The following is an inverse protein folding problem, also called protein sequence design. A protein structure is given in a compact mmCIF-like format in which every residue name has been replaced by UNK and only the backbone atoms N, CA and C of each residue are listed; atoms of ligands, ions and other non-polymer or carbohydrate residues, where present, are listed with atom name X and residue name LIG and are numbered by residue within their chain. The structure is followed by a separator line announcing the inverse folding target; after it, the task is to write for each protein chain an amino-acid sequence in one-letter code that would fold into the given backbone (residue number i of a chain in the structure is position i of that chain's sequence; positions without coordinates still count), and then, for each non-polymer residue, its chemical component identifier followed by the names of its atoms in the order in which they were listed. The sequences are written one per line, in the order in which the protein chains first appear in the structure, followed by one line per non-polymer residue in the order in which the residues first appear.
data_IF_328113645522
#
_entry.id   IF_328113645522
#
_cell.length_a   1.000
_cell.length_b   1.000
_cell.length_c   1.000
_cell.angle_alpha   90.00
_cell.angle_beta   90.00
_cell.angle_gamma   90.00
#
_symmetry.space_group_name_H-M   'P 1'
#
loop_
_entity.id
_entity.type
_entity.pdbx_description
1 polymer ?
#
# COMPACT_ATOMS: atom_id res chain seq x y z
N UNK A 1 -53.59 -18.50 -63.12
CA UNK A 1 -53.83 -17.03 -62.58
C UNK A 1 -54.39 -17.23 -61.13
N UNK A 2 -53.47 -17.01 -60.12
CA UNK A 2 -54.47 -16.91 -59.01
C UNK A 2 -54.05 -18.18 -57.47
N UNK A 3 -53.74 -17.96 -56.55
CA UNK A 3 -53.74 -18.84 -55.32
C UNK A 3 -53.03 -17.68 -54.17
N UNK A 4 -53.47 -16.88 -53.50
CA UNK A 4 -54.69 -16.95 -52.24
C UNK A 4 -53.42 -16.83 -50.97
N UNK A 5 -53.56 -15.91 -50.08
CA UNK A 5 -52.97 -15.19 -48.78
C UNK A 5 -54.00 -15.12 -48.04
N UNK A 6 -53.79 -15.87 -46.55
CA UNK A 6 -53.98 -15.44 -45.24
C UNK A 6 -53.95 -16.74 -44.69
N UNK A 7 -53.12 -16.34 -43.59
CA UNK A 7 -52.84 -16.02 -42.17
C UNK A 7 -53.70 -16.98 -40.65
N UNK A 8 -52.65 -17.06 -40.15
CA UNK A 8 -53.30 -17.28 -38.36
C UNK A 8 -53.14 -18.53 -37.61
N UNK A 9 -52.11 -18.35 -37.35
CA UNK A 9 -51.58 -18.68 -35.23
C UNK A 9 -53.10 -20.05 -34.90
N UNK A 10 -51.91 -20.59 -34.20
CA UNK A 10 -52.07 -20.91 -32.43
C UNK A 10 -52.29 -22.41 -32.17
N UNK A 11 -51.27 -23.10 -31.16
CA UNK A 11 -51.02 -23.43 -29.97
C UNK A 11 -52.07 -24.79 -29.57
N UNK A 12 -51.73 -25.77 -29.08
CA UNK A 12 -51.35 -26.34 -27.97
C UNK A 12 -51.16 -27.94 -27.32
N UNK A 13 -50.07 -28.12 -26.86
CA UNK A 13 -49.90 -29.03 -25.82
C UNK A 13 -49.77 -30.28 -25.73
N UNK A 14 -48.79 -31.22 -25.19
CA UNK A 14 -49.62 -32.40 -24.19
C UNK A 14 -48.72 -33.84 -24.78
N UNK A 15 -47.94 -34.87 -24.27
CA UNK A 15 -47.08 -35.29 -23.25
C UNK A 15 -46.07 -36.17 -23.12
N UNK A 16 -45.20 -36.31 -22.14
CA UNK A 16 -44.36 -37.51 -22.19
C UNK A 16 -43.08 -38.17 -22.62
N UNK A 17 -41.98 -37.73 -21.74
CA UNK A 17 -41.00 -38.79 -20.91
C UNK A 17 -40.48 -39.48 -22.05
N UNK A 18 -38.92 -39.09 -21.39
CA UNK A 18 -37.63 -39.66 -21.37
C UNK A 18 -36.64 -38.84 -20.48
N UNK A 19 -35.72 -40.04 -19.31
CA UNK A 19 -34.99 -38.99 -18.60
C UNK A 19 -33.70 -39.15 -19.18
N UNK A 20 -32.96 -38.00 -18.97
CA UNK A 20 -31.19 -38.40 -19.06
C UNK A 20 -31.70 -37.14 -17.42
N UNK A 21 -31.16 -37.47 -16.75
CA UNK A 21 -30.50 -37.28 -15.45
C UNK A 21 -28.77 -36.74 -15.80
N UNK A 22 -28.25 -35.72 -16.84
CA UNK A 22 -27.04 -35.52 -16.82
C UNK A 22 -26.75 -35.20 -15.30
N UNK A 23 -25.85 -35.85 -14.63
CA UNK A 23 -25.53 -35.40 -13.30
C UNK A 23 -24.21 -34.52 -14.32
N UNK A 24 -24.19 -32.93 -13.94
CA UNK A 24 -23.58 -31.93 -14.22
C UNK A 24 -22.09 -31.87 -12.72
N UNK A 25 -20.97 -32.37 -12.60
CA UNK A 25 -20.32 -32.30 -11.75
C UNK A 25 -19.57 -31.49 -11.81
N UNK A 26 -20.31 -30.33 -11.25
CA UNK A 26 -19.85 -28.97 -10.72
C UNK A 26 -18.51 -29.37 -9.87
N UNK A 27 -17.44 -29.69 -10.37
CA UNK A 27 -16.45 -29.52 -9.09
C UNK A 27 -16.07 -28.35 -9.82
N UNK A 28 -15.15 -27.80 -9.08
CA UNK A 28 -14.79 -26.14 -9.59
C UNK A 28 -13.23 -27.30 -10.17
N UNK A 29 -13.02 -26.63 -11.37
CA UNK A 29 -12.32 -27.01 -12.43
C UNK A 29 -11.36 -25.53 -12.13
N UNK A 30 -10.05 -26.03 -11.51
CA UNK A 30 -8.76 -24.70 -11.32
C UNK A 30 -8.36 -24.31 -12.47
N UNK A 31 -9.15 -23.26 -12.70
CA UNK A 31 -8.50 -22.45 -13.85
C UNK A 31 -7.16 -22.46 -14.02
N UNK A 32 -6.40 -22.99 -15.21
CA UNK A 32 -5.14 -22.93 -15.56
C UNK A 32 -4.72 -21.71 -15.75
N UNK A 33 -4.05 -20.88 -14.51
CA UNK A 33 -4.00 -19.64 -14.61
C UNK A 33 -2.37 -19.45 -15.71
N UNK A 34 -2.21 -19.23 -16.89
CA UNK A 34 -1.69 -19.37 -17.75
C UNK A 34 -0.04 -19.02 -16.97
N UNK A 35 0.90 -20.11 -16.99
CA UNK A 35 2.34 -19.68 -16.52
C UNK A 35 2.93 -18.57 -16.74
N UNK A 36 2.30 -17.81 -18.32
CA UNK A 36 3.25 -16.59 -18.52
C UNK A 36 2.57 -15.64 -18.05
N UNK A 37 1.63 -15.28 -17.50
CA UNK A 37 0.91 -14.50 -17.01
C UNK A 37 1.46 -15.00 -15.12
N UNK A 38 1.69 -15.64 -14.90
CA UNK A 38 2.48 -15.66 -13.51
C UNK A 38 3.55 -15.50 -13.60
N UNK A 39 4.41 -15.37 -14.51
CA UNK A 39 5.70 -15.11 -14.59
C UNK A 39 5.53 -13.97 -15.01
N UNK A 40 4.74 -13.09 -15.58
CA UNK A 40 5.03 -11.66 -15.74
C UNK A 40 4.54 -10.52 -14.30
N UNK A 41 3.54 -11.53 -14.04
CA UNK A 41 3.27 -11.06 -12.40
C UNK A 41 4.57 -10.80 -11.28
N UNK A 42 5.10 -12.59 -11.39
CA UNK A 42 5.92 -12.23 -10.83
C UNK A 42 7.14 -10.96 -10.92
N UNK A 43 7.72 -11.01 -12.54
CA UNK A 43 8.70 -10.10 -12.43
C UNK A 43 8.50 -8.88 -12.25
N UNK A 44 6.74 -8.44 -12.40
CA UNK A 44 6.34 -6.78 -12.06
C UNK A 44 6.76 -7.02 -10.23
N UNK A 45 6.29 -7.91 -9.74
CA UNK A 45 6.67 -7.45 -8.55
C UNK A 45 7.67 -7.31 -7.93
N UNK A 46 8.92 -8.01 -8.60
CA UNK A 46 10.26 -7.77 -8.38
C UNK A 46 10.71 -7.00 -8.41
N UNK A 47 10.58 -6.03 -9.79
CA UNK A 47 10.41 -4.69 -10.08
C UNK A 47 9.92 -3.32 -9.03
N UNK A 48 8.81 -4.01 -8.90
CA UNK A 48 8.34 -3.35 -7.90
C UNK A 48 8.77 -2.93 -6.30
N UNK A 49 9.18 -4.17 -5.98
CA UNK A 49 10.40 -4.58 -4.80
C UNK A 49 11.74 -4.01 -4.76
N UNK A 50 11.77 -4.28 -5.77
CA UNK A 50 13.42 -3.43 -6.19
C UNK A 50 13.49 -1.75 -6.32
N UNK A 51 12.29 -1.35 -6.49
CA UNK A 51 11.97 0.11 -6.29
C UNK A 51 12.04 0.73 -5.17
N UNK A 52 10.78 0.09 -4.48
CA UNK A 52 10.32 0.10 -3.37
C UNK A 52 11.99 0.69 -2.41
N UNK A 53 13.08 -1.12 -2.03
CA UNK A 53 13.79 -0.75 -1.43
C UNK A 53 14.78 0.30 -1.78
N UNK A 54 15.08 0.26 -3.07
CA UNK A 54 16.00 1.90 -3.50
C UNK A 54 15.66 2.52 -3.04
N UNK A 55 14.08 3.44 -3.53
CA UNK A 55 13.05 5.00 -3.14
C UNK A 55 13.51 5.18 -1.86
N UNK A 56 13.29 4.46 -0.82
CA UNK A 56 13.11 4.44 0.73
C UNK A 56 14.55 4.00 1.52
N UNK A 57 15.26 3.42 0.73
CA UNK A 57 16.60 3.77 1.78
C UNK A 57 17.42 4.70 1.80
N UNK A 58 17.43 4.74 3.04
CA UNK A 58 18.42 6.25 3.23
C UNK A 58 17.56 7.67 3.10
N UNK A 59 16.33 7.48 2.76
CA UNK A 59 15.37 8.62 3.08
C UNK A 59 15.26 9.01 4.24
N UNK A 60 14.66 10.53 4.84
CA UNK A 60 14.04 11.06 5.40
C UNK A 60 12.60 11.27 5.35
N UNK A 61 11.65 10.92 6.46
CA UNK A 61 10.06 11.59 5.93
C UNK A 61 10.05 12.77 6.99
N UNK A 62 9.29 13.98 6.58
CA UNK A 62 9.27 14.86 7.06
C UNK A 62 7.70 15.29 6.47
N UNK A 63 6.89 15.31 7.89
CA UNK A 63 5.54 15.51 7.67
C UNK A 63 4.74 16.08 9.03
N UNK A 64 3.18 16.29 9.35
CA UNK A 64 2.82 16.68 10.29
C UNK A 64 1.22 15.24 10.43
N UNK A 65 1.03 15.53 11.79
CA UNK A 65 -0.21 14.55 11.88
C UNK A 65 -1.20 15.54 12.28
N UNK A 66 -2.16 15.14 13.05
CA UNK A 66 -3.70 15.40 13.40
C UNK A 66 -4.18 14.81 14.41
N UNK A 67 -4.59 14.55 15.41
CA UNK A 67 -5.44 13.95 16.58
C UNK A 67 -7.16 13.78 16.09
N UNK A 68 -7.37 12.97 15.91
CA UNK A 68 -9.13 12.90 15.74
C UNK A 68 -9.83 13.75 17.20
N UNK A 69 -10.81 14.36 16.68
CA UNK A 69 -11.33 15.70 17.58
C UNK A 69 -10.72 16.70 18.43
N UNK A 70 -9.29 17.23 17.15
CA UNK A 70 -8.44 18.16 17.72
C UNK A 70 -8.63 18.88 16.65
N UNK A 71 -8.14 20.62 16.73
CA UNK A 71 -8.75 21.65 15.61
C UNK A 71 -7.41 21.69 14.82
N UNK A 72 -7.48 21.46 13.60
CA UNK A 72 -6.63 21.54 12.60
C UNK A 72 -5.71 22.29 12.04
N UNK A 73 -5.93 23.81 12.92
CA UNK A 73 -4.77 24.38 13.11
C UNK A 73 -3.75 24.94 13.85
N UNK A 74 -3.92 23.34 14.63
CA UNK A 74 -2.22 22.89 15.48
C UNK A 74 -1.95 21.39 15.05
N UNK A 75 -1.40 21.37 13.93
CA UNK A 75 -0.51 20.48 13.61
C UNK A 75 0.55 20.11 14.06
N UNK A 76 1.37 19.02 14.15
CA UNK A 76 2.19 18.64 14.90
C UNK A 76 3.12 17.99 14.37
N UNK A 77 4.21 18.51 13.93
CA UNK A 77 5.37 17.73 13.14
C UNK A 77 5.85 16.37 13.54
N UNK A 78 6.29 15.35 12.64
CA UNK A 78 6.73 14.58 12.92
C UNK A 78 8.07 14.01 11.56
N UNK A 79 8.87 13.37 12.30
CA UNK A 79 9.98 13.15 11.12
C UNK A 79 10.45 11.65 11.55
N UNK A 80 10.83 10.94 10.12
CA UNK A 80 11.48 9.55 10.24
C UNK A 80 12.71 9.50 9.42
N UNK A 81 13.70 9.18 9.90
CA UNK A 81 15.03 8.54 9.51
C UNK A 81 14.97 7.59 8.74
N UNK A 82 14.77 6.80 7.75
CA UNK A 82 14.73 5.51 7.25
C UNK A 82 16.43 5.37 6.66
N UNK A 83 17.04 4.53 7.89
CA UNK A 83 18.31 3.99 7.28
C UNK A 83 18.34 2.87 6.25
N UNK A 84 17.50 1.67 6.73
CA UNK A 84 17.64 0.53 5.43
C UNK A 84 16.27 -0.17 5.68
N UNK A 85 15.79 -0.65 4.12
CA UNK A 85 14.72 -1.16 3.57
C UNK A 85 15.37 -2.65 3.03
N UNK A 86 14.50 -3.82 3.90
CA UNK A 86 14.83 -4.90 3.46
C UNK A 86 13.63 -6.22 3.30
N UNK A 87 13.78 -6.41 2.13
CA UNK A 87 12.33 -7.83 2.26
C UNK A 87 12.86 -9.14 2.68
N UNK A 88 11.82 -9.46 3.78
CA UNK A 88 11.75 -10.52 4.97
C UNK A 88 11.50 -11.76 3.84
N UNK A 89 12.45 -13.10 3.91
CA UNK A 89 12.05 -14.03 3.16
C UNK A 89 10.32 -14.84 2.94
N UNK A 90 10.10 -14.53 3.57
CA UNK A 90 7.98 -15.24 3.64
C UNK A 90 7.19 -13.64 3.38
N UNK A 91 6.32 -14.26 2.83
CA UNK A 91 5.17 -12.72 2.28
C UNK A 91 5.92 -11.43 2.28
N UNK A 92 5.15 -10.75 2.60
CA UNK A 92 4.82 -8.98 2.11
C UNK A 92 5.81 -8.65 2.98
N UNK A 93 6.09 -9.40 3.97
CA UNK A 93 6.98 -8.39 5.53
C UNK A 93 8.26 -7.64 5.06
N UNK A 94 9.11 -6.50 5.39
CA UNK A 94 10.05 -5.77 4.91
C UNK A 94 10.13 -5.24 6.53
N UNK A 95 12.01 -5.45 6.53
CA UNK A 95 12.43 -5.33 7.67
C UNK A 95 12.72 -3.37 7.63
N UNK A 96 12.16 -2.46 8.15
CA UNK A 96 12.49 -1.02 7.77
C UNK A 96 13.19 -0.68 9.56
N UNK A 97 14.56 -0.25 9.37
CA UNK A 97 15.25 0.67 10.32
C UNK A 97 15.02 1.82 10.41
N UNK A 98 14.29 2.24 11.14
CA UNK A 98 13.52 3.96 11.24
C UNK A 98 14.11 3.96 12.51
N UNK A 99 14.86 5.73 12.31
CA UNK A 99 14.97 6.49 13.51
C UNK A 99 13.89 7.10 13.99
N UNK A 100 12.52 7.38 14.42
CA UNK A 100 11.60 8.34 15.24
C UNK A 100 12.50 9.38 16.35
N UNK A 101 11.70 10.44 15.86
CA UNK A 101 11.43 11.55 16.82
C UNK A 101 10.64 12.35 16.95
N UNK A 102 9.64 12.14 18.25
CA UNK A 102 8.42 12.39 18.55
C UNK A 102 8.43 13.08 20.08
N UNK A 103 8.60 14.14 20.13
CA UNK A 103 8.27 14.80 21.70
C UNK A 103 9.93 14.23 22.39
N UNK A 104 9.69 13.92 23.26
CA UNK A 104 11.21 13.57 23.95
C UNK A 104 11.82 12.31 23.21
N UNK A 105 11.05 11.67 22.69
CA UNK A 105 11.49 10.31 21.92
C UNK A 105 12.66 10.20 20.95
N UNK A 106 13.48 9.69 20.77
CA UNK A 106 15.01 9.47 19.88
C UNK A 106 15.14 8.30 19.99
N UNK A 107 14.49 7.43 19.36
CA UNK A 107 15.03 6.03 18.91
C UNK A 107 14.99 5.30 17.88
N UNK A 108 16.23 4.70 17.53
CA UNK A 108 16.13 3.74 16.21
C UNK A 108 15.66 2.24 16.61
N UNK A 109 14.75 2.30 15.78
CA UNK A 109 13.89 0.55 15.84
C UNK A 109 13.80 -0.14 14.64
N UNK A 110 14.50 -1.46 14.47
CA UNK A 110 14.08 -2.22 13.35
C UNK A 110 12.40 -2.82 13.64
N UNK A 111 11.63 -1.86 12.46
CA UNK A 111 10.39 -2.58 12.03
C UNK A 111 10.20 -3.31 11.24
N UNK A 112 9.43 -4.63 11.95
CA UNK A 112 8.81 -5.29 10.56
C UNK A 112 7.45 -5.05 10.22
N UNK A 113 7.44 -4.83 9.21
CA UNK A 113 5.78 -3.86 8.76
C UNK A 113 5.52 -4.90 7.03
N UNK A 114 4.38 -4.90 7.27
CA UNK A 114 3.72 -5.36 5.50
C UNK A 114 3.47 -4.21 4.98
N UNK A 115 4.02 -4.33 3.61
CA UNK A 115 3.81 -3.78 1.98
C UNK A 115 2.94 -4.18 1.30
N UNK A 116 1.48 -3.94 1.16
CA UNK A 116 0.59 -3.96 -0.09
C UNK A 116 0.70 -3.14 -1.14
N UNK A 117 -0.07 -3.45 -1.91
CA UNK A 117 0.41 -3.12 -3.27
C UNK A 117 -1.18 -2.39 -3.81
N UNK A 118 -1.31 -1.33 -4.00
CA UNK A 118 -2.68 -0.94 -4.97
C UNK A 118 -2.15 -0.47 -6.27
N UNK A 119 -2.01 -0.89 -7.34
CA UNK A 119 -1.31 -1.14 -8.53
C UNK A 119 0.04 -1.24 -8.55
N UNK A 120 1.02 0.20 -8.57
CA UNK A 120 2.22 0.17 -8.42
C UNK A 120 2.36 1.26 -7.38
N UNK A 121 1.23 0.81 -6.56
CA UNK A 121 1.54 2.20 -5.10
C UNK A 121 1.61 1.48 -4.17
N UNK A 122 2.74 1.62 -3.40
CA UNK A 122 3.42 0.86 -2.00
C UNK A 122 2.29 1.55 -0.66
N UNK A 123 1.57 0.43 -0.14
CA UNK A 123 0.80 0.83 1.11
C UNK A 123 1.37 0.30 2.27
N UNK A 124 2.25 1.09 3.19
CA UNK A 124 2.56 0.45 4.28
C UNK A 124 1.98 0.32 5.44
N UNK A 125 1.60 -1.10 5.71
CA UNK A 125 0.17 -1.67 6.41
C UNK A 125 1.15 -1.85 8.34
N UNK A 126 0.32 -1.58 9.01
CA UNK A 126 0.88 -1.70 10.65
C UNK A 126 -0.43 -2.35 11.12
N UNK A 127 -0.41 -3.81 11.73
CA UNK A 127 -1.64 -3.56 12.69
C UNK A 127 -1.17 -4.13 14.01
N UNK A 128 -1.69 -3.57 15.09
CA UNK A 128 -1.68 -3.63 16.71
C UNK A 128 0.16 -4.02 16.94
N UNK A 129 1.29 -3.45 16.22
CA UNK A 129 2.39 -3.81 16.72
C UNK A 129 2.30 -2.96 18.50
N UNK A 130 3.03 -4.00 19.11
CA UNK A 130 2.92 -3.41 20.38
C UNK A 130 4.44 -3.55 20.39
N UNK A 131 4.99 -2.08 21.21
CA UNK A 131 6.24 -1.94 21.11
C UNK A 131 6.36 -1.64 22.64
N UNK A 132 7.52 -2.36 23.49
CA UNK A 132 7.04 -2.29 25.33
C UNK A 132 7.55 -1.40 25.28
N UNK A 133 6.96 -0.39 26.69
CA UNK A 133 7.06 0.62 26.95
C UNK A 133 6.84 1.77 26.05
N UNK A 134 6.19 1.36 25.07
CA UNK A 134 5.55 2.81 24.19
C UNK A 134 4.19 2.67 23.06
N UNK A 135 3.44 1.51 23.92
CA UNK A 135 2.37 0.66 23.54
C UNK A 135 2.17 0.19 22.31
N UNK A 136 0.78 0.02 22.09
CA UNK A 136 0.42 -0.39 20.17
C UNK A 136 0.15 0.89 19.61
N UNK A 137 0.72 0.19 18.25
CA UNK A 137 0.73 0.95 17.10
C UNK A 137 -0.30 0.53 16.22
N UNK A 138 -1.06 1.13 15.32
CA UNK A 138 -1.74 0.82 13.65
C UNK A 138 -1.41 1.85 13.13
N UNK A 139 -1.28 1.23 11.85
CA UNK A 139 -1.11 2.67 10.43
C UNK A 139 -0.98 2.01 9.44
N UNK A 140 -1.54 3.18 8.49
CA UNK A 140 -1.98 3.18 6.55
C UNK A 140 -1.41 3.50 6.08
N UNK A 141 -0.46 3.77 5.45
CA UNK A 141 0.17 4.89 5.20
C UNK A 141 0.57 4.44 3.41
N UNK A 142 -0.17 5.44 2.56
CA UNK A 142 0.15 5.45 0.83
C UNK A 142 1.33 6.40 0.37
N UNK A 143 1.75 5.57 -0.30
CA UNK A 143 3.09 6.64 -0.56
C UNK A 143 3.51 6.73 -2.05
N UNK A 144 3.25 7.53 -2.42
CA UNK A 144 3.01 8.04 -4.19
C UNK A 144 3.81 9.45 -3.97
N UNK A 145 5.11 8.92 -5.17
CA UNK A 145 5.99 10.12 -5.92
C UNK A 145 6.97 10.36 -4.32
N UNK A 146 7.57 11.81 -3.92
CA UNK A 146 7.58 11.77 -2.67
C UNK A 146 6.81 12.45 -2.08
N UNK A 147 5.47 11.50 -1.73
CA UNK A 147 4.71 12.37 -0.53
C UNK A 147 4.26 11.01 -0.15
N UNK A 148 3.66 11.45 1.44
CA UNK A 148 2.99 9.98 1.51
C UNK A 148 2.00 10.72 2.33
N UNK A 149 0.39 10.22 2.78
CA UNK A 149 -0.28 10.23 3.23
C UNK A 149 -0.87 8.60 4.00
N UNK A 150 -1.40 8.86 4.92
CA UNK A 150 -2.07 7.47 5.89
C UNK A 150 -2.98 8.13 7.23
N UNK A 151 -3.20 7.12 7.76
CA UNK A 151 -4.14 6.79 9.44
C UNK A 151 -2.66 6.50 10.10
N UNK A 152 -2.94 6.62 11.54
CA UNK A 152 -2.30 6.21 12.40
C UNK A 152 -3.16 6.19 13.71
N UNK A 153 -2.49 5.18 14.82
CA UNK A 153 -3.43 4.87 15.71
C UNK A 153 -2.22 4.94 16.83
N UNK A 154 -2.08 5.37 18.42
CA UNK A 154 -1.83 4.60 19.09
C UNK A 154 -2.47 4.40 20.26
N UNK A 155 -2.66 3.25 20.78
CA UNK A 155 -4.02 2.89 21.77
C UNK A 155 -5.01 3.29 21.59
N UNK A 156 -5.63 4.33 22.29
CA UNK A 156 -7.15 4.48 21.74
C UNK A 156 -6.87 6.44 21.34
N UNK A 157 -5.62 6.54 20.77
CA UNK A 157 -5.50 8.19 20.02
C UNK A 157 -5.32 7.84 18.78
N UNK A 158 -6.18 8.59 18.07
CA UNK A 158 -5.46 8.49 16.23
C UNK A 158 -5.81 9.57 15.36
N UNK A 159 -5.18 9.48 14.23
CA UNK A 159 -5.76 10.59 13.34
C UNK A 159 -5.20 9.88 11.89
N UNK A 160 -4.75 11.32 11.41
CA UNK A 160 -4.59 11.44 9.96
C UNK A 160 -2.53 12.14 9.50
N UNK A 161 -1.90 11.79 9.34
CA UNK A 161 -0.56 11.88 8.80
C UNK A 161 -0.30 12.27 7.26
N UNK A 162 0.54 12.92 7.01
CA UNK A 162 0.85 13.51 5.75
C UNK A 162 1.93 14.33 5.60
N UNK A 163 2.91 13.81 4.52
CA UNK A 163 4.37 14.81 4.32
C UNK A 163 4.98 14.24 3.09
N UNK A 164 5.89 14.94 3.24
CA UNK A 164 7.24 14.51 1.67
C UNK A 164 8.46 13.46 2.13
N UNK A 165 8.77 13.09 1.09
CA UNK A 165 9.83 12.03 1.20
C UNK A 165 11.43 12.64 0.71
N UNK A 166 11.80 13.05 1.50
CA UNK A 166 12.80 13.70 1.08
C UNK A 166 14.55 12.61 1.16
N UNK A 167 15.05 12.88 -0.11
CA UNK A 167 15.93 11.99 -0.07
C UNK A 167 17.12 12.41 0.61
N UNK A 168 18.10 11.36 0.98
CA UNK A 168 19.54 12.69 1.74
C UNK A 168 20.14 13.58 0.96
N UNK A 169 20.44 14.56 1.07
CA UNK A 169 21.64 15.61 0.55
C UNK A 169 22.82 14.91 0.28
N UNK A 170 23.26 14.69 -0.67
CA UNK A 170 24.76 14.00 -0.90
C UNK A 170 25.60 15.40 0.33
N UNK A 171 25.91 14.81 0.80
CA UNK A 171 27.19 15.49 1.51
C UNK A 171 28.14 16.73 1.17
N UNK A 172 27.85 17.00 -0.02
CA UNK A 172 28.21 17.78 -0.65
C UNK A 172 27.02 19.29 -1.10
N UNK A 173 26.15 19.05 -1.03
CA UNK A 173 25.10 20.47 -0.90
C UNK A 173 24.76 21.34 0.86
N UNK A 174 25.10 20.04 1.72
CA UNK A 174 24.79 21.15 3.10
C UNK A 174 26.35 21.89 3.11
N UNK A 175 27.22 22.36 2.48
CA UNK A 175 28.75 22.84 1.95
C UNK A 175 28.24 23.67 1.67
N UNK A 176 27.57 24.01 0.28
CA UNK A 176 27.19 24.51 -0.39
C UNK A 176 26.01 26.17 0.43
N UNK A 177 25.07 25.40 0.92
CA UNK A 177 24.28 26.27 1.59
C UNK A 177 24.45 27.23 2.49
N UNK A 178 26.07 26.69 3.30
CA UNK A 178 26.32 27.41 4.41
C UNK A 178 27.09 28.10 4.12
N UNK A 179 27.65 28.52 2.89
CA UNK A 179 28.82 29.04 2.09
C UNK A 179 28.01 30.49 1.65
N UNK A 180 26.77 30.33 1.30
CA UNK A 180 25.66 31.38 0.46
C UNK A 180 25.14 32.77 1.47
N UNK A 181 24.59 31.65 2.57
CA UNK A 181 24.23 32.85 3.86
C UNK A 181 25.55 33.70 4.31
N UNK A 182 26.19 33.74 3.95
CA UNK A 182 27.32 34.74 5.01
C UNK A 182 27.92 35.59 4.07
N UNK A 183 27.57 35.59 2.82
CA UNK A 183 27.96 37.16 1.92
C UNK A 183 27.05 38.31 1.70
N UNK A 184 26.03 38.18 2.16
CA UNK A 184 24.75 39.28 2.53
C UNK A 184 24.93 39.98 4.13
N UNK A 185 26.11 40.41 4.53
CA UNK A 185 26.56 41.97 5.76
C UNK A 185 27.72 42.23 5.70
#
# INVERSE_FOLDING_TARGET
MHAYLKAGLFVTVLCWSNCNVSAQSDAPQLKVVTEKALINDVDKSEMLHAKFKSLFTGVRLRGQFTIDGKPLNQLKEEAYDISTVEKLPNGDQWLINARMKYGNFDVTVPIALDVKWAGETPVITLDNLTIPGMGTFSARVVLHQNKYAGTWQHDAVGGHLFGTIEQPKTAEEDKAADSDASQEN
#
